data_IF_725634807967
#
_entry.id   IF_725634807967
#
_cell.length_a   1.000
_cell.length_b   1.000
_cell.length_c   1.000
_cell.angle_alpha   90.00
_cell.angle_beta   90.00
_cell.angle_gamma   90.00
#
_symmetry.space_group_name_H-M   'P 1'
#
loop_
_entity.id
_entity.type
_entity.pdbx_description
1 polymer ?
#
# COMPACT_ATOMS: atom_id res chain seq x y z
N UNK A 1 -15.00 20.52 -2.13
CA UNK A 1 -14.78 18.99 -0.62
C UNK A 1 -13.50 18.79 -1.24
N UNK A 2 -12.64 18.18 -1.76
CA UNK A 2 -11.77 17.07 -2.15
C UNK A 2 -10.02 18.48 -1.60
N UNK A 3 -10.39 19.78 -2.56
CA UNK A 3 -9.05 20.15 -2.30
C UNK A 3 -8.84 20.82 -0.53
N UNK A 4 -9.93 20.40 0.02
CA UNK A 4 -9.55 21.24 2.15
C UNK A 4 -8.99 19.61 2.64
N UNK A 5 -8.97 18.31 1.75
CA UNK A 5 -8.28 17.61 2.35
C UNK A 5 -7.23 17.40 2.11
N UNK A 6 -6.19 17.40 1.05
CA UNK A 6 -4.81 17.57 0.70
C UNK A 6 -4.81 19.09 2.02
N UNK A 7 -5.29 20.01 1.88
CA UNK A 7 -4.88 21.35 2.79
C UNK A 7 -5.04 21.12 4.27
N UNK A 8 -5.78 20.66 4.47
CA UNK A 8 -6.06 20.55 6.05
C UNK A 8 -4.79 19.33 6.43
N UNK A 9 -4.38 18.72 5.71
CA UNK A 9 -3.57 17.28 6.21
C UNK A 9 -1.93 18.30 5.49
N UNK A 10 -1.65 19.18 4.79
CA UNK A 10 -0.36 19.86 4.56
C UNK A 10 -0.68 20.86 5.86
N UNK A 11 -1.72 21.27 6.60
CA UNK A 11 -1.52 22.26 7.42
C UNK A 11 -0.78 21.82 8.69
N UNK A 12 -1.86 20.73 9.33
CA UNK A 12 -1.52 19.92 10.27
C UNK A 12 -0.12 19.23 10.26
N UNK A 13 0.65 18.15 9.30
CA UNK A 13 1.62 18.17 9.06
C UNK A 13 2.86 18.63 8.90
N UNK A 14 2.52 20.56 8.60
CA UNK A 14 3.51 21.28 8.80
C UNK A 14 3.43 21.69 10.19
N UNK A 15 2.57 22.05 10.66
CA UNK A 15 2.49 22.61 12.38
C UNK A 15 2.92 21.01 12.93
N UNK A 16 2.82 19.78 12.82
CA UNK A 16 3.69 18.28 13.60
C UNK A 16 4.97 19.02 13.62
N UNK A 17 5.42 19.37 12.34
CA UNK A 17 6.94 19.35 11.84
C UNK A 17 7.86 20.32 12.50
N UNK A 18 6.77 21.90 12.67
CA UNK A 18 6.83 22.90 13.37
C UNK A 18 7.91 23.04 14.97
N UNK A 19 6.43 22.24 14.85
CA UNK A 19 6.33 21.49 16.60
C UNK A 19 8.20 20.75 17.23
N UNK A 20 7.88 20.03 16.26
CA UNK A 20 8.85 18.85 16.87
C UNK A 20 10.01 19.24 16.08
N UNK A 21 10.49 19.66 14.98
CA UNK A 21 11.43 19.91 14.48
C UNK A 21 12.31 21.32 13.74
N UNK A 22 11.54 22.24 14.14
CA UNK A 22 11.94 23.41 14.37
C UNK A 22 12.34 23.81 12.45
N UNK A 23 13.89 24.51 12.86
CA UNK A 23 14.27 25.20 11.35
C UNK A 23 14.38 23.44 10.33
N UNK A 24 14.11 22.32 9.99
CA UNK A 24 14.19 21.33 9.77
C UNK A 24 13.68 20.75 8.74
N UNK A 25 12.13 21.94 8.54
CA UNK A 25 11.25 22.20 7.70
C UNK A 25 11.15 23.33 7.17
N UNK A 26 10.21 23.07 6.20
CA UNK A 26 9.69 24.32 5.07
C UNK A 26 10.19 24.59 3.74
N UNK A 27 10.81 23.23 3.34
CA UNK A 27 11.70 23.51 1.83
C UNK A 27 10.56 23.90 1.27
N UNK A 28 11.67 25.02 0.48
CA UNK A 28 10.31 25.89 -1.02
C UNK A 28 9.45 26.66 -0.22
N UNK A 29 8.98 27.30 0.78
CA UNK A 29 8.07 27.83 1.63
C UNK A 29 7.25 27.03 1.79
N UNK A 30 7.21 25.49 2.18
CA UNK A 30 6.28 24.43 2.35
C UNK A 30 6.46 23.64 3.51
N UNK A 31 5.93 24.24 4.80
CA UNK A 31 5.99 23.76 6.41
C UNK A 31 5.85 22.29 6.39
N UNK A 32 5.26 21.78 5.61
CA UNK A 32 5.00 20.08 5.29
C UNK A 32 6.17 19.37 4.62
N UNK A 33 7.14 20.10 4.46
CA UNK A 33 8.67 19.57 3.61
C UNK A 33 9.86 19.63 4.44
N UNK A 34 10.48 18.93 4.95
CA UNK A 34 11.62 18.58 5.38
C UNK A 34 12.36 18.92 4.28
N UNK A 35 13.67 19.71 4.48
CA UNK A 35 14.75 19.58 4.18
C UNK A 35 15.58 18.11 3.76
N UNK A 36 16.10 17.80 2.79
CA UNK A 36 16.27 16.25 2.07
C UNK A 36 17.43 15.83 3.22
N UNK A 37 17.94 16.67 3.57
CA UNK A 37 18.93 15.40 4.51
C UNK A 37 18.14 15.35 6.04
N UNK A 38 17.28 16.15 6.12
CA UNK A 38 16.38 15.59 7.39
C UNK A 38 15.41 14.70 6.81
N UNK A 39 14.81 13.91 5.66
CA UNK A 39 13.96 13.04 5.32
C UNK A 39 13.62 11.94 6.22
N UNK A 40 14.58 11.11 7.12
CA UNK A 40 14.83 10.82 8.28
C UNK A 40 13.81 10.97 9.60
N UNK A 41 13.58 12.01 9.82
CA UNK A 41 12.37 12.54 10.58
C UNK A 41 11.02 12.29 10.40
N UNK A 42 10.47 12.46 8.93
CA UNK A 42 9.35 12.12 8.68
C UNK A 42 8.85 10.74 9.29
N UNK A 43 9.96 10.17 9.67
CA UNK A 43 9.77 9.07 10.13
C UNK A 43 9.32 8.69 11.20
N UNK A 44 8.98 7.79 12.10
CA UNK A 44 8.57 7.77 13.72
C UNK A 44 9.93 7.52 15.02
N UNK A 45 10.30 8.06 15.77
CA UNK A 45 11.68 8.15 15.95
C UNK A 45 11.84 6.34 16.16
N UNK A 46 10.50 6.03 17.09
CA UNK A 46 11.02 4.15 16.96
C UNK A 46 11.25 3.43 15.37
N UNK A 47 11.21 3.80 14.74
CA UNK A 47 11.71 3.05 13.44
C UNK A 47 13.15 3.59 12.29
N UNK A 48 13.35 4.71 12.90
CA UNK A 48 14.57 5.39 11.73
C UNK A 48 15.15 5.08 11.38
N UNK A 49 15.67 4.17 12.50
CA UNK A 49 17.02 3.12 11.96
C UNK A 49 16.86 1.67 11.59
N UNK A 50 15.50 1.36 11.64
CA UNK A 50 15.06 0.46 11.28
C UNK A 50 14.22 0.63 10.01
N UNK A 51 14.04 1.53 9.70
CA UNK A 51 13.78 1.46 8.47
C UNK A 51 15.19 1.94 7.16
N UNK A 52 16.01 2.61 8.27
CA UNK A 52 16.74 2.97 7.17
C UNK A 52 17.87 1.72 6.74
N UNK A 53 17.92 0.66 8.20
CA UNK A 53 18.58 -0.58 7.42
C UNK A 53 18.28 -1.25 6.72
N UNK A 54 16.68 -2.03 7.22
CA UNK A 54 15.77 -2.48 6.38
C UNK A 54 15.77 -2.49 4.70
N UNK A 55 16.02 -1.07 4.21
CA UNK A 55 15.42 -0.59 3.50
C UNK A 55 17.01 -0.47 2.92
N UNK A 56 18.08 -0.24 3.15
CA UNK A 56 19.46 -0.61 2.44
C UNK A 56 19.83 -2.17 2.37
N UNK A 57 19.49 -3.19 2.94
CA UNK A 57 19.01 -4.31 3.39
C UNK A 57 18.41 -5.10 2.10
N UNK A 58 17.62 -4.86 1.88
CA UNK A 58 16.50 -5.06 1.21
C UNK A 58 16.35 -4.33 -0.41
N UNK A 59 17.56 -3.87 -0.44
CA UNK A 59 17.73 -2.46 -1.82
C UNK A 59 16.47 -1.98 -2.04
N UNK A 60 15.50 -1.11 -0.91
CA UNK A 60 14.44 -0.68 -1.63
C UNK A 60 14.54 0.54 -1.92
N UNK A 61 13.95 1.39 -2.99
CA UNK A 61 14.36 2.52 -3.27
C UNK A 61 13.52 3.47 -2.48
N UNK A 62 13.88 4.48 -1.42
CA UNK A 62 12.75 5.80 -1.41
C UNK A 62 12.31 6.34 -2.48
N UNK A 63 10.97 6.60 -2.26
CA UNK A 63 10.04 7.81 -3.00
C UNK A 63 11.06 9.12 -2.99
N UNK A 64 10.86 10.01 -4.20
CA UNK A 64 11.23 11.15 -4.05
C UNK A 64 10.96 12.27 -3.39
N UNK A 65 9.83 11.60 -2.64
CA UNK A 65 9.12 12.58 -2.06
C UNK A 65 9.02 11.87 -0.43
N UNK A 66 9.69 10.83 -0.32
CA UNK A 66 9.64 10.84 1.02
C UNK A 66 10.29 11.81 2.54
N UNK A 67 10.83 12.98 2.09
CA UNK A 67 10.72 14.23 2.97
C UNK A 67 9.73 14.76 2.80
N UNK A 68 8.39 14.60 2.37
CA UNK A 68 7.42 15.26 2.40
C UNK A 68 6.06 14.77 3.74
N UNK A 69 5.15 15.57 3.81
CA UNK A 69 4.59 14.97 5.28
C UNK A 69 3.23 13.93 4.39
N UNK A 70 3.72 14.22 3.47
CA UNK A 70 1.72 13.55 2.77
C UNK A 70 2.77 12.31 1.84
N UNK A 71 3.75 12.01 2.17
CA UNK A 71 4.39 10.82 1.36
C UNK A 71 3.59 9.39 2.01
N UNK A 72 3.00 8.77 0.98
CA UNK A 72 2.31 7.34 1.51
C UNK A 72 3.23 6.15 1.54
N UNK A 73 4.46 6.20 0.99
CA UNK A 73 5.30 5.41 1.56
C UNK A 73 5.80 5.40 2.99
N UNK A 74 6.22 6.65 3.54
CA UNK A 74 6.14 7.07 5.21
C UNK A 74 5.41 6.80 5.92
N UNK A 75 4.02 7.14 5.47
CA UNK A 75 2.47 6.84 5.97
C UNK A 75 2.75 5.59 6.59
N UNK A 76 2.56 4.45 5.41
CA UNK A 76 2.94 2.97 5.31
C UNK A 76 3.64 2.58 6.34
N UNK A 77 4.81 2.98 6.28
CA UNK A 77 6.39 3.03 7.52
C UNK A 77 5.55 2.88 9.13
N UNK A 78 5.30 3.91 9.09
CA UNK A 78 5.13 4.90 10.42
C UNK A 78 3.81 4.22 11.51
N UNK A 79 3.01 3.48 10.15
CA UNK A 79 1.65 2.04 10.50
C UNK A 79 1.69 1.32 10.52
N UNK A 80 3.36 0.70 9.68
CA UNK A 80 3.25 -0.77 10.06
C UNK A 80 4.12 -1.38 10.52
N UNK A 81 5.50 -0.77 10.46
CA UNK A 81 6.44 -0.90 10.55
C UNK A 81 7.33 -0.92 12.10
N UNK A 82 6.35 -0.57 13.27
CA UNK A 82 5.89 -0.89 14.34
C UNK A 82 6.04 -2.08 14.97
N UNK A 83 5.02 -2.79 14.11
CA UNK A 83 4.46 -3.97 14.49
C UNK A 83 4.75 -5.00 14.07
N UNK A 84 6.70 -4.84 12.82
CA UNK A 84 7.22 -5.88 12.02
C UNK A 84 7.65 -7.16 12.97
N UNK A 85 7.65 -6.40 14.11
CA UNK A 85 8.15 -7.62 15.77
C UNK A 85 6.96 -7.86 16.56
N UNK A 86 5.86 -7.71 16.31
CA UNK A 86 4.64 -7.87 17.57
C UNK A 86 3.88 -8.67 16.73
N UNK A 87 3.68 -9.68 16.17
CA UNK A 87 2.62 -10.48 15.45
C UNK A 87 1.10 -10.09 16.52
N UNK A 88 1.26 -10.23 17.54
CA UNK A 88 0.08 -10.11 18.27
C UNK A 88 -0.86 -9.08 18.11
N UNK A 89 -0.16 -7.95 17.89
CA UNK A 89 -0.75 -6.04 17.82
C UNK A 89 -0.99 -6.14 15.97
N UNK A 90 -0.25 -7.26 15.19
CA UNK A 90 -0.30 -6.95 13.74
C UNK A 90 -1.44 -8.19 13.49
N UNK A 91 -1.72 -8.99 14.49
CA UNK A 91 -2.95 -10.03 13.96
C UNK A 91 -4.60 -9.46 14.20
N UNK A 92 -4.41 -8.00 14.90
CA UNK A 92 -5.60 -7.70 15.01
C UNK A 92 -5.72 -6.69 13.93
N UNK A 93 -4.51 -5.56 14.06
CA UNK A 93 -4.53 -5.02 12.50
C UNK A 93 -5.13 -5.80 11.56
N UNK A 94 -4.31 -7.23 10.67
CA UNK A 94 -5.29 -7.91 9.43
C UNK A 94 -6.63 -8.15 9.89
N UNK A 95 -6.93 -9.07 11.22
CA UNK A 95 -8.35 -9.57 11.73
C UNK A 95 -9.15 -8.06 11.63
N UNK A 96 -9.22 -7.48 11.78
CA UNK A 96 -10.20 -5.58 11.56
C UNK A 96 -10.13 -5.37 10.13
N UNK A 97 -8.57 -5.48 9.15
CA UNK A 97 -9.09 -5.23 8.04
C UNK A 97 -9.61 -5.90 6.82
N UNK A 98 -9.45 -7.60 7.38
CA UNK A 98 -9.79 -8.57 6.62
C UNK A 98 -11.55 -9.37 7.09
N UNK A 99 -11.60 -8.40 8.24
CA UNK A 99 -12.95 -8.82 8.38
C UNK A 99 -12.60 -10.57 9.15
N UNK A 100 -11.84 -11.08 9.64
CA UNK A 100 -11.67 -12.23 10.54
C UNK A 100 -11.22 -12.53 11.49
N UNK A 101 -11.54 -13.10 12.44
CA UNK A 101 -10.91 -13.22 13.95
C UNK A 101 -9.50 -13.42 13.67
N UNK A 102 -8.31 -12.45 14.82
CA UNK A 102 -6.86 -12.27 14.49
C UNK A 102 -6.22 -13.60 14.12
N UNK A 103 -5.67 -14.04 12.98
CA UNK A 103 -5.28 -14.97 12.34
C UNK A 103 -3.91 -15.19 13.38
N UNK A 104 -3.09 -16.18 13.31
CA UNK A 104 -1.49 -16.61 13.71
C UNK A 104 -0.88 -15.76 12.86
N UNK A 105 0.15 -14.65 13.13
CA UNK A 105 0.92 -14.30 11.77
C UNK A 105 1.80 -15.17 12.07
N UNK A 106 2.71 -14.97 10.32
CA UNK A 106 3.92 -15.64 10.12
C UNK A 106 4.87 -15.04 9.68
N UNK A 107 6.18 -15.21 9.88
CA UNK A 107 7.21 -14.47 9.63
C UNK A 107 6.76 -14.22 8.13
N UNK A 108 7.23 -13.18 7.47
CA UNK A 108 7.27 -12.65 5.89
C UNK A 108 8.66 -13.11 5.92
N UNK A 109 9.67 -12.18 6.68
CA UNK A 109 11.11 -12.37 6.61
C UNK A 109 11.86 -12.46 8.13
N UNK A 110 13.39 -12.41 8.28
CA UNK A 110 14.05 -12.47 8.95
C UNK A 110 14.90 -11.02 8.70
N UNK A 111 15.12 -10.28 10.23
CA UNK A 111 16.18 -9.05 10.20
C UNK A 111 17.77 -9.80 10.19
N UNK A 112 18.37 -8.50 10.38
CA UNK A 112 20.07 -9.15 10.39
C UNK A 112 20.44 -9.90 11.50
N UNK A 113 19.46 -9.58 12.75
CA UNK A 113 19.48 -10.35 14.05
C UNK A 113 18.95 -12.13 13.64
N UNK A 114 18.43 -12.17 13.09
CA UNK A 114 18.11 -13.85 12.81
C UNK A 114 16.20 -13.42 13.92
N UNK A 115 15.86 -12.32 13.99
CA UNK A 115 14.75 -12.24 14.30
C UNK A 115 13.55 -12.25 13.45
N UNK A 116 12.50 -12.61 13.91
CA UNK A 116 10.92 -13.13 13.01
C UNK A 116 10.67 -11.84 12.92
N UNK A 117 10.62 -11.60 11.12
CA UNK A 117 9.78 -10.25 10.98
C UNK A 117 8.53 -10.53 9.85
N UNK A 118 7.81 -9.71 10.59
CA UNK A 118 6.46 -10.21 10.16
C UNK A 118 5.66 -9.42 8.52
N UNK A 119 5.85 -8.15 8.68
CA UNK A 119 5.72 -7.00 7.51
C UNK A 119 6.61 -6.83 6.67
N UNK A 120 6.55 -7.50 5.14
CA UNK A 120 7.26 -7.23 4.05
C UNK A 120 7.31 -6.35 3.63
N UNK A 121 8.23 -4.57 3.39
CA UNK A 121 7.47 -3.49 2.33
C UNK A 121 8.54 -3.70 1.19
N UNK A 122 7.39 -3.12 0.27
CA UNK A 122 7.87 -2.99 -1.39
C UNK A 122 7.66 -4.74 -1.83
N UNK A 123 7.11 -5.22 -1.73
CA UNK A 123 7.19 -6.39 -1.61
C UNK A 123 6.81 -7.13 -3.24
N UNK A 124 7.57 -7.42 -3.89
CA UNK A 124 7.32 -8.01 -5.37
C UNK A 124 7.57 -9.47 -5.87
N UNK A 125 7.31 -10.53 -4.57
CA UNK A 125 7.47 -11.85 -4.54
C UNK A 125 8.85 -11.86 -4.94
N UNK A 126 8.78 -13.63 -4.73
CA UNK A 126 10.11 -14.28 -4.61
C UNK A 126 10.35 -14.91 -6.33
N UNK A 127 9.70 -14.31 -7.07
CA UNK A 127 9.64 -14.62 -8.52
C UNK A 127 9.21 -13.39 -9.46
N UNK A 128 9.69 -13.62 -10.43
CA UNK A 128 9.22 -12.43 -11.70
C UNK A 128 7.65 -13.07 -12.49
N UNK A 129 6.76 -12.88 -11.43
CA UNK A 129 5.92 -13.65 -12.29
C UNK A 129 4.91 -12.75 -13.19
N UNK A 130 5.29 -11.36 -13.38
CA UNK A 130 4.58 -10.57 -14.21
C UNK A 130 5.94 -10.13 -15.46
N UNK A 131 6.42 -11.01 -15.47
CA UNK A 131 7.92 -10.38 -16.59
C UNK A 131 7.95 -9.29 -16.93
N UNK A 132 8.46 -8.61 -15.33
CA UNK A 132 8.77 -7.25 -15.70
C UNK A 132 10.15 -7.12 -15.06
N UNK A 133 11.26 -7.86 -14.81
CA UNK A 133 12.60 -7.98 -14.86
C UNK A 133 13.01 -7.26 -16.22
N UNK A 134 13.67 -6.66 -16.50
CA UNK A 134 14.07 -5.92 -17.82
C UNK A 134 15.07 -6.97 -18.54
N UNK A 135 15.63 -6.52 -19.24
CA UNK A 135 17.21 -7.13 -19.70
C UNK A 135 17.89 -7.73 -19.10
N UNK A 136 18.50 -6.88 -18.03
CA UNK A 136 19.45 -7.42 -16.37
C UNK A 136 18.75 -8.71 -15.93
N UNK A 137 17.73 -9.24 -16.23
CA UNK A 137 16.95 -10.07 -15.38
C UNK A 137 16.73 -9.53 -13.31
N UNK A 138 16.92 -8.71 -13.28
CA UNK A 138 16.90 -7.90 -12.02
C UNK A 138 15.16 -7.04 -11.84
N UNK A 139 14.88 -7.16 -10.61
CA UNK A 139 13.70 -6.12 -10.05
C UNK A 139 14.29 -5.73 -8.97
N UNK A 140 13.57 -4.33 -8.30
CA UNK A 140 14.32 -3.67 -7.17
C UNK A 140 12.70 -3.53 -6.71
N UNK A 141 13.05 -3.55 -5.47
CA UNK A 141 11.37 -3.26 -4.40
C UNK A 141 11.32 -1.84 -4.59
N UNK A 142 9.88 -1.38 -4.66
CA UNK A 142 9.65 -0.16 -4.77
C UNK A 142 10.24 0.87 -5.87
N UNK A 143 11.07 -0.04 -7.14
CA UNK A 143 11.01 0.74 -8.18
C UNK A 143 10.58 -0.21 -9.80
N UNK A 144 10.33 0.51 -10.28
CA UNK A 144 10.53 -0.41 -12.22
C UNK A 144 9.72 -1.19 -12.20
N UNK A 145 8.94 -2.21 -11.38
CA UNK A 145 8.26 -2.91 -11.03
C UNK A 145 6.82 -3.00 -10.47
N UNK A 146 6.01 -4.15 -10.24
CA UNK A 146 5.22 -4.22 -8.95
C UNK A 146 5.73 -4.62 -8.12
N UNK A 147 5.46 -2.95 -7.02
CA UNK A 147 5.38 -3.56 -5.38
C UNK A 147 4.61 -3.40 -4.91
N UNK A 148 3.87 -4.14 -4.06
CA UNK A 148 2.89 -4.16 -3.08
C UNK A 148 3.85 -2.91 -1.79
N UNK A 149 2.84 -1.58 -1.22
CA UNK A 149 3.46 -0.92 -0.11
C UNK A 149 4.12 -1.77 1.38
N UNK A 150 3.36 -3.00 1.17
CA UNK A 150 4.04 -3.94 2.41
C UNK A 150 3.35 -5.55 1.88
N UNK A 151 3.47 -6.25 2.65
CA UNK A 151 2.88 -8.02 2.55
C UNK A 151 3.07 -8.49 4.17
N UNK A 152 1.72 -9.17 4.22
CA UNK A 152 1.61 -9.63 5.47
C UNK A 152 1.19 -11.29 5.26
N UNK A 153 1.73 -12.49 5.99
CA UNK A 153 1.23 -13.82 5.81
C UNK A 153 1.16 -14.34 7.11
N UNK A 154 -0.14 -14.78 7.11
CA UNK A 154 -0.77 -15.49 7.91
C UNK A 154 -1.47 -16.83 7.91
N UNK A 155 -1.79 -17.51 8.79
CA UNK A 155 -2.60 -18.55 9.50
C UNK A 155 -4.66 -18.21 9.89
N UNK A 156 -5.44 -18.44 8.52
CA UNK A 156 -6.56 -18.25 8.97
C UNK A 156 -7.27 -19.49 8.43
N UNK A 157 -8.00 -20.35 9.78
CA UNK A 157 -9.11 -20.87 9.23
C UNK A 157 -8.60 -22.46 8.59
N UNK A 158 -7.00 -22.79 9.14
CA UNK A 158 -6.40 -23.45 8.90
C UNK A 158 -5.29 -23.54 7.24
N UNK A 159 -5.89 -22.39 6.87
CA UNK A 159 -5.04 -21.91 5.59
C UNK A 159 -4.23 -21.01 5.99
N UNK A 160 -3.18 -21.06 5.12
CA UNK A 160 -1.71 -20.13 4.60
C UNK A 160 -2.26 -18.78 3.86
N UNK A 161 -2.08 -17.96 4.34
CA UNK A 161 -2.64 -16.75 3.24
C UNK A 161 -1.78 -16.01 3.14
N UNK A 162 -1.70 -14.73 2.08
CA UNK A 162 -0.75 -13.66 2.05
C UNK A 162 -1.68 -12.55 2.35
N UNK A 163 -1.75 -11.36 2.92
CA UNK A 163 -2.09 -9.83 2.34
C UNK A 163 -1.14 -9.23 1.51
N UNK A 164 -1.77 -9.10 0.02
CA UNK A 164 -0.63 -7.97 -0.78
C UNK A 164 -1.31 -6.61 0.10
N UNK A 165 -0.57 -5.68 0.68
CA UNK A 165 -1.01 -3.99 0.88
C UNK A 165 -0.83 -3.00 -0.14
N UNK A 166 -1.40 -2.70 -0.17
CA UNK A 166 -1.62 -0.88 -1.35
C UNK A 166 -2.16 0.20 -0.27
N UNK A 167 -1.24 1.09 0.10
CA UNK A 167 -1.39 2.13 0.73
C UNK A 167 -1.25 3.62 0.18
N UNK A 168 -2.41 4.12 0.12
CA UNK A 168 -2.91 5.18 -0.43
C UNK A 168 -2.58 6.55 1.04
N UNK A 169 -2.65 7.88 0.31
CA UNK A 169 -3.02 9.20 1.63
C UNK A 169 -3.16 9.96 1.05
N UNK A 170 -2.60 10.46 -0.02
CA UNK A 170 -3.13 12.27 -0.97
C UNK A 170 -3.10 11.79 -2.32
N UNK A 171 -3.07 10.60 -2.93
CA UNK A 171 -2.94 10.63 -4.86
C UNK A 171 -4.36 10.74 -4.71
N UNK A 172 -4.54 11.19 -6.15
CA UNK A 172 -5.74 11.86 -7.02
C UNK A 172 -5.13 11.76 -8.26
N UNK A 173 -6.13 10.86 -9.08
CA UNK A 173 -5.66 10.34 -10.59
C UNK A 173 -6.69 11.00 -11.27
N UNK A 174 -6.82 11.20 -12.82
CA UNK A 174 -7.39 11.84 -13.59
C UNK A 174 -7.25 11.78 -15.60
N UNK A 175 -5.65 11.74 -15.08
CA UNK A 175 -4.88 11.17 -16.85
C UNK A 175 -4.87 9.89 -17.13
N UNK A 176 -4.47 9.34 -18.20
CA UNK A 176 -4.12 8.17 -18.32
C UNK A 176 -2.78 7.94 -18.01
N UNK A 177 -2.24 6.64 -18.19
CA UNK A 177 -0.36 6.72 -17.87
C UNK A 177 0.11 6.88 -19.25
N UNK A 178 1.47 7.18 -18.99
CA UNK A 178 2.30 7.46 -20.32
C UNK A 178 2.61 6.23 -21.58
N UNK A 179 1.71 6.50 -22.49
CA UNK A 179 1.53 5.82 -23.52
C UNK A 179 2.65 4.83 -24.35
N UNK A 180 4.13 5.45 -24.17
CA UNK A 180 5.10 5.14 -24.38
C UNK A 180 5.79 3.74 -24.10
N UNK A 181 5.01 3.27 -22.79
CA UNK A 181 5.41 1.98 -22.54
C UNK A 181 4.16 1.08 -22.26
N UNK A 182 3.24 1.26 -23.32
CA UNK A 182 2.03 0.35 -23.28
C UNK A 182 2.02 -0.92 -24.14
N UNK A 183 3.01 -0.59 -25.33
CA UNK A 183 3.41 -1.77 -25.75
C UNK A 183 4.11 -3.11 -24.83
N UNK A 184 4.81 -2.53 -24.55
CA UNK A 184 5.53 -3.45 -23.23
C UNK A 184 4.80 -4.17 -22.50
N UNK A 185 3.73 -3.26 -21.53
CA UNK A 185 3.21 -3.33 -21.04
C UNK A 185 2.01 -4.53 -21.30
N UNK A 186 1.19 -4.06 -22.42
CA UNK A 186 0.23 -5.44 -23.33
C UNK A 186 0.84 -6.78 -23.48
N UNK A 187 2.45 -6.52 -24.14
CA UNK A 187 3.15 -7.70 -24.06
C UNK A 187 3.03 -8.47 -23.27
N UNK A 188 3.09 -8.12 -22.06
CA UNK A 188 3.46 -8.51 -20.31
C UNK A 188 2.10 -9.14 -19.90
N UNK A 189 0.94 -8.39 -19.91
CA UNK A 189 0.16 -8.85 -19.35
C UNK A 189 -1.00 -9.39 -19.85
N UNK A 190 -1.05 -9.52 -21.12
CA UNK A 190 -2.24 -9.37 -21.98
C UNK A 190 -2.78 -11.27 -22.00
N UNK A 191 -1.90 -11.90 -21.58
CA UNK A 191 -2.22 -13.55 -21.10
C UNK A 191 -2.45 -14.01 -19.87
N UNK A 192 -2.33 -13.29 -18.72
CA UNK A 192 -2.73 -13.17 -17.38
C UNK A 192 -3.43 -12.03 -17.03
N UNK A 193 -3.93 -11.30 -17.45
CA UNK A 193 -5.13 -10.09 -17.07
C UNK A 193 -6.31 -10.24 -16.87
N UNK A 194 -6.64 -11.78 -17.58
CA UNK A 194 -8.43 -12.21 -17.75
C UNK A 194 -8.04 -13.82 -17.55
N UNK A 195 -9.18 -13.91 -16.89
CA UNK A 195 -9.83 -15.36 -16.31
C UNK A 195 -10.05 -16.46 -17.99
N UNK A 196 -9.20 -17.65 -17.60
CA UNK A 196 -9.00 -18.46 -16.02
C UNK A 196 -7.73 -17.83 -15.68
N UNK A 197 -6.73 -17.21 -16.62
CA UNK A 197 -5.00 -17.08 -16.37
C UNK A 197 -4.72 -15.82 -15.48
N UNK A 198 -6.17 -14.80 -15.57
CA UNK A 198 -5.92 -13.76 -14.75
C UNK A 198 -6.76 -13.10 -13.97
N UNK A 199 -7.09 -12.15 -13.03
CA UNK A 199 -7.96 -11.55 -11.95
C UNK A 199 -9.60 -11.34 -12.45
N UNK A 200 -9.16 -10.86 -13.72
CA UNK A 200 -10.30 -9.81 -14.45
C UNK A 200 -11.83 -11.21 -15.02
N UNK A 201 -12.71 -11.17 -14.94
CA UNK A 201 -13.56 -11.96 -15.73
C UNK A 201 -13.78 -11.17 -17.02
N UNK A 202 -13.36 -12.49 -17.96
CA UNK A 202 -13.30 -12.35 -19.30
C UNK A 202 -14.48 -11.83 -20.66
N UNK A 203 -15.57 -12.13 -20.22
CA UNK A 203 -17.14 -11.52 -20.08
C UNK A 203 -17.11 -10.25 -20.31
N UNK A 204 -16.68 -9.38 -20.23
CA UNK A 204 -16.74 -7.81 -19.71
C UNK A 204 -16.79 -7.27 -21.02
N UNK A 205 -15.85 -7.22 -22.18
CA UNK A 205 -15.60 -6.75 -23.10
C UNK A 205 -14.69 -5.79 -23.36
N UNK A 206 -13.95 -5.92 -22.67
CA UNK A 206 -12.29 -4.97 -21.76
C UNK A 206 -11.44 -5.79 -22.49
N UNK A 207 -10.07 -5.00 -22.91
CA UNK A 207 -8.51 -4.85 -23.03
C UNK A 207 -8.27 -4.43 -22.20
N UNK A 208 -6.56 -5.30 -22.05
CA UNK A 208 -6.04 -4.26 -20.99
C UNK A 208 -5.77 -3.10 -21.26
N UNK A 209 -5.76 -2.30 -22.23
CA UNK A 209 -5.20 -0.63 -21.98
C UNK A 209 -6.68 -0.43 -21.37
N UNK A 210 -7.38 -0.67 -21.42
CA UNK A 210 -8.85 -0.41 -20.70
C UNK A 210 -8.57 -0.06 -19.20
N UNK A 211 -7.26 -0.84 -18.67
CA UNK A 211 -7.26 -0.39 -17.19
C UNK A 211 -5.90 0.52 -17.21
N UNK A 212 -5.46 1.05 -18.64
CA UNK A 212 -4.70 1.94 -18.43
C UNK A 212 -4.42 3.62 -17.72
N UNK A 213 -5.54 3.70 -16.51
CA UNK A 213 -5.60 5.21 -15.78
C UNK A 213 -5.25 4.27 -14.34
N UNK A 214 -4.58 4.76 -13.88
CA UNK A 214 -4.39 4.74 -11.95
C UNK A 214 -5.94 5.50 -11.44
N UNK A 215 -6.26 4.53 -10.57
CA UNK A 215 -5.68 3.63 -9.81
C UNK A 215 -6.04 2.40 -10.32
N UNK A 216 -6.23 2.10 -11.55
CA UNK A 216 -7.21 0.29 -12.01
C UNK A 216 -5.74 0.20 -12.26
N UNK A 217 -5.00 0.74 -13.57
CA UNK A 217 -3.81 -0.09 -13.70
C UNK A 217 -2.63 -0.53 -12.36
N UNK A 218 -2.57 0.39 -11.68
CA UNK A 218 -1.81 -0.11 -10.05
C UNK A 218 -2.46 -1.83 -9.91
N UNK A 219 -3.56 -1.25 -8.93
CA UNK A 219 -4.56 -2.35 -8.72
C UNK A 219 -4.64 -3.63 -9.80
N UNK A 220 -4.47 -3.87 -11.04
CA UNK A 220 -4.73 -4.80 -12.00
C UNK A 220 -3.49 -5.49 -11.59
N UNK A 221 -1.94 -4.53 -11.64
CA UNK A 221 -0.80 -5.16 -11.74
C UNK A 221 -0.40 -5.87 -10.21
N UNK A 222 -0.90 -5.21 -8.91
CA UNK A 222 -1.10 -6.07 -7.83
C UNK A 222 -2.21 -7.55 -7.54
N UNK A 223 -2.91 -7.02 -8.34
CA UNK A 223 -4.20 -8.40 -8.33
C UNK A 223 -3.80 -9.71 -9.15
N UNK A 224 -3.24 -9.38 -10.28
CA UNK A 224 -2.00 -10.41 -11.46
C UNK A 224 -1.04 -10.48 -10.59
N UNK A 225 -0.55 -10.01 -9.59
CA UNK A 225 1.14 -10.69 -8.66
C UNK A 225 0.51 -11.57 -7.83
N UNK A 226 -0.96 -10.96 -6.94
CA UNK A 226 -1.71 -12.13 -6.04
C UNK A 226 -1.75 -13.64 -6.48
N UNK A 227 -2.80 -13.13 -7.65
CA UNK A 227 -3.04 -14.46 -8.60
C UNK A 227 -2.01 -15.58 -8.84
N UNK A 228 -0.91 -14.76 -9.20
CA UNK A 228 -0.13 -15.31 -9.66
C UNK A 228 1.06 -15.90 -8.84
N UNK A 229 1.11 -15.62 -7.28
CA UNK A 229 1.54 -15.92 -6.42
C UNK A 229 0.62 -17.01 -5.86
N UNK A 230 -0.30 -16.38 -5.75
CA UNK A 230 -1.52 -17.88 -5.23
C UNK A 230 -1.08 -19.60 -6.06
N UNK A 231 -1.09 -19.42 -7.33
CA UNK A 231 -0.95 -20.38 -8.00
C UNK A 231 0.52 -20.92 -7.95
N UNK A 232 1.57 -20.39 -7.85
CA UNK A 232 2.53 -20.96 -7.68
C UNK A 232 2.87 -21.41 -6.39
N UNK A 233 2.00 -21.40 -5.33
CA UNK A 233 2.09 -21.51 -3.60
C UNK A 233 3.39 -21.44 -2.98
N UNK A 234 3.08 -19.47 -3.57
CA UNK A 234 4.25 -18.42 -2.85
C UNK A 234 4.50 -18.59 -1.13
N UNK A 235 5.55 -18.92 -0.51
CA UNK A 235 5.36 -18.85 0.73
C UNK A 235 4.67 -20.14 0.93
N UNK A 236 4.12 -20.49 0.74
CA UNK A 236 3.18 -22.25 1.14
C UNK A 236 1.91 -21.37 0.78
N UNK A 237 1.48 -20.50 0.60
CA UNK A 237 0.26 -19.51 0.56
C UNK A 237 -0.94 -20.08 -0.33
N UNK A 238 -1.99 -20.28 0.15
CA UNK A 238 -3.33 -21.50 -0.51
C UNK A 238 -4.25 -19.73 -1.28
N UNK A 239 -3.99 -18.98 -0.27
CA UNK A 239 -4.71 -17.42 -0.94
C UNK A 239 -3.89 -16.20 -0.57
N UNK A 240 -3.62 -15.73 -1.96
CA UNK A 240 -3.21 -14.59 -1.45
C UNK A 240 -4.35 -13.17 -2.06
N UNK A 241 -4.65 -12.17 -1.05
CA UNK A 241 -5.81 -11.30 -1.28
C UNK A 241 -4.73 -9.91 -1.88
N UNK A 242 -5.72 -9.05 -2.06
CA UNK A 242 -5.19 -7.74 -2.10
C UNK A 242 -6.09 -6.68 -1.14
N UNK A 243 -4.93 -6.08 -0.19
CA UNK A 243 -6.04 -5.22 0.66
C UNK A 243 -5.52 -3.65 0.32
N UNK A 244 -6.52 -3.02 0.05
CA UNK A 244 -5.60 -1.50 0.00
C UNK A 244 -6.35 -1.47 0.86
N UNK A 245 -5.72 -0.13 1.95
CA UNK A 245 -5.87 1.28 2.53
C UNK A 245 -5.57 2.55 1.84
N UNK A 246 -7.03 3.81 2.50
CA UNK A 246 -6.44 4.56 2.19
C UNK A 246 -7.50 5.64 3.03
N UNK A 247 -7.16 6.68 3.23
CA UNK A 247 -8.36 7.60 4.38
C UNK A 247 -9.29 7.38 3.53
N UNK A 248 -10.56 7.53 4.38
CA UNK A 248 -11.92 8.21 4.47
C UNK A 248 -12.45 9.10 3.33
N UNK A 249 -11.74 10.38 4.11
CA UNK A 249 -11.55 11.81 3.70
C UNK A 249 -11.09 11.58 2.02
N UNK A 250 -10.42 10.74 1.85
CA UNK A 250 -9.49 11.27 0.05
C UNK A 250 -10.73 10.62 -0.75
N UNK A 251 -11.87 11.45 -0.73
CA UNK A 251 -12.63 11.14 -1.72
C UNK A 251 -11.95 11.09 -3.48
N UNK A 252 -11.77 12.02 -3.86
CA UNK A 252 -10.68 12.17 -5.16
C UNK A 252 -10.02 11.00 -5.49
N UNK A 253 -9.56 10.28 -4.63
CA UNK A 253 -8.80 8.88 -5.07
C UNK A 253 -10.07 7.90 -5.45
N UNK A 254 -10.85 7.89 -5.23
CA UNK A 254 -12.24 7.08 -5.47
C UNK A 254 -12.86 7.24 -6.99
N UNK A 255 -12.42 8.27 -7.47
CA UNK A 255 -12.77 8.82 -8.79
C UNK A 255 -12.71 7.50 -9.98
N UNK A 256 -13.80 6.81 -10.96
CA UNK A 256 -13.50 6.21 -12.09
C UNK A 256 -12.73 6.48 -12.66
N UNK A 257 -11.54 6.78 -13.43
CA UNK A 257 -10.50 7.41 -13.96
C UNK A 257 -10.68 7.12 -15.86
N UNK A 258 -10.83 5.59 -15.50
CA UNK A 258 -11.08 4.80 -16.85
C UNK A 258 -12.22 4.50 -17.65
N UNK A 259 -12.30 5.51 -18.60
CA UNK A 259 -13.71 5.79 -18.95
C UNK A 259 -14.35 4.72 -19.62
N UNK A 260 -13.62 3.52 -20.04
CA UNK A 260 -14.30 1.97 -20.49
C UNK A 260 -14.84 1.36 -19.00
N UNK A 261 -14.36 2.07 -17.71
CA UNK A 261 -15.05 0.93 -16.38
C UNK A 261 -16.16 2.16 -16.03
N UNK A 262 -16.75 2.92 -16.25
CA UNK A 262 -17.61 4.21 -15.83
C UNK A 262 -18.79 3.76 -15.83
N UNK A 263 -18.95 2.58 -16.89
CA UNK A 263 -20.23 1.97 -17.17
C UNK A 263 -20.62 0.81 -15.44
N UNK A 264 -19.79 0.70 -15.18
CA UNK A 264 -19.82 -0.15 -13.68
C UNK A 264 -19.95 0.48 -12.40
N UNK A 265 -20.12 1.78 -12.43
CA UNK A 265 -20.29 2.14 -11.01
C UNK A 265 -19.04 3.88 -11.37
N UNK A 266 -19.49 4.99 -9.91
CA UNK A 266 -18.93 5.56 -9.71
C UNK A 266 -17.65 5.83 -8.77
N UNK A 267 -17.64 4.37 -8.16
CA UNK A 267 -16.44 4.10 -6.97
C UNK A 267 -15.40 3.37 -7.86
N UNK A 268 -13.90 3.52 -7.86
CA UNK A 268 -13.01 3.03 -8.56
C UNK A 268 -12.63 1.62 -7.81
N UNK A 269 -12.92 1.82 -6.10
CA UNK A 269 -12.53 0.42 -5.27
C UNK A 269 -13.71 -0.49 -5.64
N UNK A 270 -15.19 -0.35 -5.75
CA UNK A 270 -16.21 -1.16 -5.83
C UNK A 270 -16.08 -1.52 -7.11
N UNK A 271 -15.44 -0.57 -8.30
CA UNK A 271 -16.14 -1.21 -9.50
C UNK A 271 -14.70 -2.67 -9.80
N UNK A 272 -13.67 -1.71 -9.13
CA UNK A 272 -12.19 -2.62 -9.57
C UNK A 272 -13.12 -4.09 -8.92
N UNK A 273 -13.54 -4.52 -7.49
CA UNK A 273 -13.58 -5.50 -7.39
C UNK A 273 -14.85 -6.56 -7.78
N UNK A 274 -15.91 -5.38 -8.54
CA UNK A 274 -17.10 -5.94 -9.40
C UNK A 274 -16.44 -6.58 -10.50
N UNK A 275 -15.25 -6.53 -11.32
CA UNK A 275 -14.86 -6.74 -11.98
C UNK A 275 -13.68 -8.06 -12.02
N UNK A 276 -13.50 -8.63 -11.00
CA UNK A 276 -12.86 -9.81 -11.00
C UNK A 276 -13.41 -11.41 -10.62
N UNK A 277 -12.79 -12.12 -10.65
CA UNK A 277 -13.43 -13.30 -10.83
C UNK A 277 -13.96 -13.84 -9.53
N UNK A 278 -13.14 -13.33 -8.43
CA UNK A 278 -13.33 -13.32 -6.73
C UNK A 278 -13.09 -12.07 -6.53
N UNK A 279 -14.68 -11.50 -6.33
CA UNK A 279 -14.34 -9.75 -5.53
C UNK A 279 -13.70 -9.82 -4.34
N UNK A 280 -13.83 -10.93 -3.26
CA UNK A 280 -13.48 -10.93 -1.97
C UNK A 280 -11.94 -11.19 -1.51
N UNK A 281 -11.35 -11.16 -3.03
CA UNK A 281 -9.88 -11.07 -3.16
C UNK A 281 -9.11 -9.43 -3.15
N UNK A 282 -10.00 -8.97 -3.48
CA UNK A 282 -9.77 -7.20 -3.30
C UNK A 282 -10.50 -6.89 -2.29
N UNK A 283 -9.74 -6.43 -0.83
CA UNK A 283 -10.93 -5.52 0.05
C UNK A 283 -10.22 -4.00 0.20
N UNK A 284 -11.15 -3.16 0.27
CA UNK A 284 -10.61 -2.03 0.36
C UNK A 284 -11.21 -1.18 1.81
N UNK A 285 -10.33 -0.77 2.76
CA UNK A 285 -10.57 -0.35 3.90
C UNK A 285 -10.06 1.33 3.65
N UNK A 286 -10.35 1.82 4.93
CA UNK A 286 -10.06 3.07 5.26
C UNK A 286 -8.70 3.16 6.51
N UNK A 287 -8.11 3.69 6.40
CA UNK A 287 -7.13 3.70 7.70
C UNK A 287 -7.85 3.82 8.87
N UNK A 288 -8.83 4.25 8.72
CA UNK A 288 -9.36 5.11 10.00
C UNK A 288 -10.04 3.46 10.73
N UNK A 289 -10.87 2.81 9.68
CA UNK A 289 -11.53 1.43 10.27
C UNK A 289 -10.77 0.50 10.44
N UNK A 290 -9.14 0.70 10.25
CA UNK A 290 -8.56 -0.17 10.82
C UNK A 290 -7.78 -0.15 11.45
N UNK A 291 -7.40 1.04 12.31
CA UNK A 291 -6.55 1.27 13.03
C UNK A 291 -7.25 1.91 14.09
N UNK A 292 -8.12 2.82 13.61
CA UNK A 292 -8.84 3.50 15.20
C UNK A 292 -9.11 2.72 16.35
N UNK A 293 -9.88 0.86 16.18
CA UNK A 293 -9.56 -0.02 17.19
C UNK A 293 -8.32 -0.42 17.89
N UNK A 294 -7.08 0.11 17.39
CA UNK A 294 -6.02 -0.61 17.55
C UNK A 294 -5.27 0.45 18.62
N UNK A 295 -5.74 2.18 18.36
CA UNK A 295 -5.05 3.00 19.26
C UNK A 295 -5.04 2.67 20.73
N UNK A 296 -6.17 1.97 20.69
CA UNK A 296 -6.64 1.79 22.39
C UNK A 296 -5.86 0.30 22.75
N UNK A 297 -5.92 -0.73 21.95
CA UNK A 297 -5.51 -1.91 22.27
C UNK A 297 -4.13 -2.29 21.89
N UNK A 298 -3.23 -1.62 21.12
CA UNK A 298 -1.67 -1.56 20.42
C UNK A 298 -0.86 -0.67 21.60
N UNK A 299 0.50 -0.76 21.04
CA UNK A 299 1.46 -0.27 21.93
C UNK A 299 1.15 1.07 22.27
N UNK A 300 1.52 1.72 23.33
CA UNK A 300 1.29 2.64 23.70
C UNK A 300 1.89 4.14 22.72
N UNK A 301 3.21 3.96 23.08
CA UNK A 301 4.10 4.71 21.78
C UNK A 301 3.60 4.60 20.63
N UNK A 302 3.21 3.95 20.31
CA UNK A 302 2.70 4.02 18.69
C UNK A 302 1.41 4.38 18.78
N UNK A 303 0.54 4.16 19.16
CA UNK A 303 -0.75 4.85 19.64
C UNK A 303 -0.87 6.69 19.85
N UNK A 304 0.24 6.88 20.43
CA UNK A 304 0.70 8.09 21.29
C UNK A 304 0.83 8.54 20.08
N UNK A 305 2.00 8.60 19.12
CA UNK A 305 2.50 9.13 17.82
C UNK A 305 1.49 9.08 16.53
N UNK A 306 1.05 7.81 16.73
CA UNK A 306 0.22 7.93 15.38
C UNK A 306 -1.30 8.84 15.62
N UNK A 307 -1.72 9.32 17.12
CA UNK A 307 -2.77 10.50 17.38
C UNK A 307 -2.29 11.82 17.13
N UNK A 308 -0.65 11.49 17.07
CA UNK A 308 -0.25 13.57 16.91
C UNK A 308 0.49 13.62 16.18
N UNK A 309 0.70 12.83 15.38
CA UNK A 309 1.58 12.88 14.17
C UNK A 309 0.58 12.76 12.79
N UNK A 310 -0.27 12.32 12.96
CA UNK A 310 -2.06 12.03 12.35
C UNK A 310 -3.48 12.66 13.05
N UNK A 311 -3.35 13.65 13.49
CA UNK A 311 -5.06 13.48 14.37
C UNK A 311 -6.19 13.59 13.19
N UNK A 312 -5.78 14.37 12.06
CA UNK A 312 -6.90 14.33 11.11
C UNK A 312 -7.65 12.93 10.63
N UNK A 313 -6.93 11.98 10.89
CA UNK A 313 -7.56 10.66 10.84
C UNK A 313 -8.34 10.11 12.37
N UNK A 314 -8.31 10.86 12.92
CA UNK A 314 -9.28 10.54 14.35
C UNK A 314 -10.11 11.24 14.61
N UNK A 315 -10.28 12.23 14.08
CA UNK A 315 -11.44 13.22 14.32
C UNK A 315 -12.44 13.01 13.52
N UNK A 316 -14.07 12.34 14.33
CA UNK A 316 -14.91 11.88 13.79
C UNK A 316 -15.44 12.69 12.93
N UNK A 317 -16.04 13.01 11.48
CA UNK A 317 -16.65 14.07 11.00
C UNK A 317 -17.60 14.70 11.72
N UNK A 318 -17.50 15.56 12.46
CA UNK A 318 -18.33 16.15 13.70
C UNK A 318 -19.50 16.85 12.49
#
# INVERSE_FOLDING_TARGET
MSGKFVALHREGQGAYFTEQHGLENGLGGSPYRLVPDAAGLNLAPAIRDDAARYFAEKGITWHRHANHGLSSQVCCLNFLMPLAHDPAALARVVGQALDIAPPKMLPMEQDEASRDWYVAFEWIGERDYLNEAGKNGTRTRGANATSADAAVRFRSNGRIEIALIEWKFTESYGAPIPSAGNPTRVARYRDIVFAPAGPIRNNLGLTVEDFFWDPFYQMLRQQMLAVQMQRAGELGAERVRLLHISPAGNAKLHKVTAPALRKFGTDAFAVFASLLTEPKDFVSRSIEAVFAPQLDNGPAEWATYLRDRYPLFWESEA
#
